data_IF_417793181473
#
_entry.id   IF_417793181473
#
_cell.length_a   1.000
_cell.length_b   1.000
_cell.length_c   1.000
_cell.angle_alpha   90.00
_cell.angle_beta   90.00
_cell.angle_gamma   90.00
#
_symmetry.space_group_name_H-M   'P 1'
#
loop_
_entity.id
_entity.type
_entity.pdbx_description
1 polymer ?
#
# COMPACT_ATOMS: atom_id res chain seq x y z
N UNK A 1 17.23 12.98 -13.76
CA UNK A 1 16.09 12.50 -14.29
C UNK A 1 14.78 13.78 -14.10
N UNK A 2 14.24 13.64 -15.34
CA UNK A 2 13.20 14.62 -15.37
C UNK A 2 11.78 14.18 -14.27
N UNK A 3 11.54 14.96 -13.60
CA UNK A 3 10.42 15.00 -12.96
C UNK A 3 8.98 15.40 -13.21
N UNK A 4 7.85 14.42 -13.08
CA UNK A 4 6.39 14.61 -13.54
C UNK A 4 5.67 14.80 -12.93
N UNK A 5 4.76 15.66 -12.89
CA UNK A 5 3.54 16.10 -11.55
C UNK A 5 2.36 14.64 -11.48
N UNK A 6 2.01 14.34 -10.34
CA UNK A 6 0.89 13.15 -10.64
C UNK A 6 -0.46 13.87 -10.84
N UNK A 7 -0.83 14.41 -11.96
CA UNK A 7 -2.19 14.97 -11.80
C UNK A 7 -2.06 16.56 -11.88
N UNK A 8 -3.01 16.70 -11.02
CA UNK A 8 -3.32 18.14 -10.51
C UNK A 8 -2.56 18.10 -8.58
N UNK A 9 -1.45 16.95 -8.25
CA UNK A 9 -1.39 17.11 -6.72
C UNK A 9 -0.50 17.72 -6.45
N UNK A 10 0.23 18.02 -7.27
CA UNK A 10 1.62 18.94 -7.19
C UNK A 10 2.99 18.11 -6.30
N UNK A 11 2.66 16.75 -6.42
CA UNK A 11 3.47 15.77 -6.20
C UNK A 11 4.29 15.60 -7.55
N UNK A 12 5.49 15.59 -7.38
CA UNK A 12 6.59 15.22 -8.20
C UNK A 12 7.01 14.42 -8.37
N UNK A 13 7.57 13.27 -9.03
CA UNK A 13 7.57 11.81 -9.12
C UNK A 13 8.66 11.50 -9.95
N UNK A 14 10.06 10.58 -9.74
CA UNK A 14 10.48 10.62 -11.40
C UNK A 14 9.93 9.37 -11.92
N UNK A 15 10.43 8.93 -12.87
CA UNK A 15 9.57 7.91 -14.05
C UNK A 15 9.82 6.97 -13.67
N UNK A 16 10.53 6.21 -12.07
CA UNK A 16 10.48 5.25 -11.93
C UNK A 16 10.39 5.24 -10.56
N UNK A 17 9.36 4.21 -10.11
CA UNK A 17 8.68 3.61 -8.85
C UNK A 17 9.51 2.49 -8.38
N UNK A 18 9.78 2.10 -7.09
CA UNK A 18 10.18 0.80 -6.72
C UNK A 18 9.10 -0.08 -5.91
N UNK A 19 8.53 -0.77 -6.49
CA UNK A 19 7.80 -2.00 -6.12
C UNK A 19 8.48 -2.38 -4.89
N UNK A 20 7.65 -2.71 -3.68
CA UNK A 20 8.28 -3.48 -2.22
C UNK A 20 7.68 -4.91 -1.98
N UNK A 21 7.13 -5.49 -2.64
CA UNK A 21 6.62 -6.51 -2.76
C UNK A 21 7.65 -7.79 -2.23
N UNK A 22 8.87 -7.78 -2.78
CA UNK A 22 10.45 -8.48 -2.57
C UNK A 22 11.27 -8.06 -1.38
N UNK A 23 10.98 -6.75 -0.57
CA UNK A 23 10.67 -6.69 0.66
C UNK A 23 10.01 -7.53 1.69
N UNK A 24 8.44 -8.18 1.22
CA UNK A 24 7.48 -8.49 1.77
C UNK A 24 7.96 -9.95 1.78
N UNK A 25 9.16 -10.57 1.08
CA UNK A 25 9.32 -11.93 0.96
C UNK A 25 8.02 -12.36 -0.06
N UNK A 26 7.70 -11.90 -1.40
CA UNK A 26 7.11 -12.68 -2.38
C UNK A 26 7.73 -13.65 -3.00
N UNK A 27 7.22 -15.27 -3.25
CA UNK A 27 8.09 -16.21 -3.70
C UNK A 27 9.40 -16.53 -3.40
N UNK A 28 10.38 -15.70 -2.70
CA UNK A 28 11.61 -15.79 -1.76
C UNK A 28 11.46 -14.92 -0.62
N UNK A 29 12.26 -15.97 0.35
CA UNK A 29 12.54 -15.27 1.69
C UNK A 29 13.73 -14.34 1.44
N UNK A 30 14.27 -13.46 1.40
CA UNK A 30 15.11 -12.62 1.20
C UNK A 30 15.56 -12.50 2.69
N UNK A 31 16.79 -11.96 2.58
CA UNK A 31 17.82 -11.82 3.89
C UNK A 31 17.73 -10.57 4.52
N UNK A 32 17.59 -10.01 5.68
CA UNK A 32 18.05 -8.34 5.68
C UNK A 32 19.15 -7.54 5.24
N UNK A 33 19.70 -8.27 4.68
CA UNK A 33 21.02 -7.76 4.41
C UNK A 33 20.71 -7.28 2.86
N UNK A 34 20.00 -8.06 2.03
CA UNK A 34 18.84 -8.41 1.02
C UNK A 34 18.72 -7.46 0.49
N UNK A 35 17.40 -6.97 1.66
CA UNK A 35 16.76 -5.94 1.45
C UNK A 35 17.19 -4.83 1.63
N UNK A 36 18.35 -4.40 2.87
CA UNK A 36 18.79 -3.21 2.44
C UNK A 36 19.64 -2.73 1.43
N UNK A 37 20.08 -3.78 0.64
CA UNK A 37 20.73 -3.72 -0.65
C UNK A 37 19.98 -3.01 -1.50
N UNK A 38 18.76 -3.46 -1.42
CA UNK A 38 17.93 -3.41 -2.83
C UNK A 38 17.33 -1.68 -2.31
N UNK A 39 17.30 -1.32 -1.08
CA UNK A 39 16.65 -0.18 -0.65
C UNK A 39 17.87 0.81 -0.99
N UNK A 40 19.34 0.74 -0.67
CA UNK A 40 20.14 1.37 -1.02
C UNK A 40 20.70 1.33 -2.21
N UNK A 41 20.37 0.80 -3.31
CA UNK A 41 20.64 0.83 -4.59
C UNK A 41 19.51 1.28 -5.26
N UNK A 42 18.46 2.11 -4.78
CA UNK A 42 17.20 2.43 -4.87
C UNK A 42 17.75 4.04 -4.89
N UNK A 43 18.24 3.93 -3.63
CA UNK A 43 18.93 6.12 -3.36
C UNK A 43 20.17 6.34 -4.46
N UNK A 44 21.07 5.59 -4.85
CA UNK A 44 22.10 5.30 -5.35
C UNK A 44 22.01 5.73 -7.23
N UNK A 45 20.56 4.93 -7.48
CA UNK A 45 20.95 5.14 -8.83
C UNK A 45 19.38 6.10 -9.32
N UNK A 46 18.54 6.71 -8.12
CA UNK A 46 17.68 7.48 -8.71
C UNK A 46 17.90 8.95 -7.97
N UNK A 47 17.85 9.96 -8.35
CA UNK A 47 17.62 11.38 -7.56
C UNK A 47 16.80 11.73 -6.95
N UNK A 48 16.78 11.83 -5.38
CA UNK A 48 15.67 11.95 -4.92
C UNK A 48 14.58 13.14 -5.37
N UNK A 49 13.53 13.00 -4.84
CA UNK A 49 12.55 11.92 -4.06
C UNK A 49 12.54 10.94 -4.91
N UNK A 50 13.11 9.52 -3.62
CA UNK A 50 12.79 8.51 -4.81
C UNK A 50 11.43 7.63 -4.07
N UNK A 51 10.50 7.09 -4.70
CA UNK A 51 9.22 6.79 -4.39
C UNK A 51 9.34 4.85 -4.68
N UNK A 52 8.67 4.58 -3.57
CA UNK A 52 8.28 3.03 -2.88
C UNK A 52 6.62 3.07 -3.05
N UNK A 53 6.36 1.85 -3.82
CA UNK A 53 4.93 1.82 -3.94
C UNK A 53 4.91 0.00 -3.02
N UNK A 54 4.41 0.54 -2.06
CA UNK A 54 3.62 -0.64 -0.79
C UNK A 54 2.52 -1.03 -0.77
N UNK A 55 1.84 -2.37 0.07
CA UNK A 55 0.75 -2.31 0.78
C UNK A 55 0.89 -3.33 2.19
N UNK A 56 -0.06 -3.29 3.04
CA UNK A 56 -0.41 -4.05 4.30
C UNK A 56 -0.36 -5.07 3.66
N UNK A 57 -0.85 -5.80 2.57
CA UNK A 57 -1.01 -7.04 1.87
C UNK A 57 0.26 -7.49 1.47
N UNK A 58 1.55 -6.94 1.19
CA UNK A 58 2.86 -7.49 0.96
C UNK A 58 3.62 -8.19 1.86
N UNK A 59 3.75 -9.12 2.16
CA UNK A 59 3.74 -10.31 3.10
C UNK A 59 3.30 -10.13 4.51
N UNK A 60 2.01 -9.62 4.63
CA UNK A 60 1.32 -8.92 6.08
C UNK A 60 1.65 -8.15 6.33
N UNK A 61 1.94 -6.94 5.73
CA UNK A 61 2.76 -5.61 5.62
C UNK A 61 4.31 -5.97 6.34
N UNK A 62 5.23 -6.80 6.32
CA UNK A 62 6.54 -7.07 5.67
C UNK A 62 6.99 -6.07 5.45
N UNK A 63 6.91 -5.99 4.08
CA UNK A 63 7.32 -5.20 3.20
C UNK A 63 7.37 -3.36 4.07
N UNK A 64 6.46 -3.41 4.40
CA UNK A 64 6.41 -1.50 5.11
C UNK A 64 7.51 -1.63 6.31
N UNK A 65 7.24 -2.74 7.31
CA UNK A 65 8.26 -2.77 8.09
C UNK A 65 9.43 -2.54 7.43
N UNK A 66 10.12 -3.09 6.48
CA UNK A 66 11.29 -3.92 6.24
C UNK A 66 12.04 -2.51 5.22
N UNK A 67 11.05 -1.55 4.99
CA UNK A 67 11.11 0.12 4.14
C UNK A 67 11.78 0.68 5.21
N UNK A 68 10.70 0.66 6.55
CA UNK A 68 11.11 1.68 7.30
C UNK A 68 12.38 1.07 7.86
N UNK A 69 12.54 0.27 8.30
CA UNK A 69 13.80 -0.26 8.42
C UNK A 69 15.35 0.23 8.10
N UNK A 70 15.29 -0.05 6.93
CA UNK A 70 16.12 0.20 5.71
C UNK A 70 16.00 1.59 5.71
N UNK A 71 14.87 2.64 5.35
CA UNK A 71 15.31 3.66 5.50
C UNK A 71 16.10 4.31 6.60
N UNK A 72 15.40 3.95 8.09
CA UNK A 72 16.18 4.24 8.69
C UNK A 72 17.84 3.88 9.10
N UNK A 73 18.02 2.50 9.34
CA UNK A 73 19.40 2.33 8.80
C UNK A 73 20.14 3.15 7.52
N UNK A 74 19.53 3.62 6.55
CA UNK A 74 20.25 4.49 5.50
C UNK A 74 20.42 5.96 6.17
N UNK A 75 19.52 6.13 7.24
CA UNK A 75 19.97 8.15 7.68
C UNK A 75 19.22 8.50 6.54
N UNK A 76 18.20 8.03 5.65
CA UNK A 76 17.29 8.73 4.60
C UNK A 76 16.58 10.04 5.45
N UNK A 77 16.61 11.22 4.74
CA UNK A 77 15.90 12.21 5.10
C UNK A 77 14.45 12.30 4.73
N UNK A 78 13.23 12.43 5.69
CA UNK A 78 11.54 11.56 5.13
C UNK A 78 11.30 12.91 3.81
N UNK A 79 11.81 13.80 3.10
CA UNK A 79 11.71 14.34 2.34
C UNK A 79 12.26 14.33 1.28
N UNK A 80 13.39 13.18 1.45
CA UNK A 80 13.70 12.38 -0.08
C UNK A 80 12.96 11.25 -0.29
N UNK A 81 11.97 10.53 0.63
CA UNK A 81 11.08 9.55 -0.07
C UNK A 81 9.79 9.70 -0.32
N UNK A 82 9.13 9.51 -1.08
CA UNK A 82 7.48 9.24 -1.80
C UNK A 82 7.21 7.93 -1.16
N UNK A 83 6.08 7.78 -0.54
CA UNK A 83 5.23 5.96 0.02
C UNK A 83 4.45 6.07 -0.20
N UNK A 84 3.68 5.29 -1.47
CA UNK A 84 2.63 4.97 -1.82
C UNK A 84 2.20 3.84 -1.09
N UNK A 85 1.54 3.62 -0.19
CA UNK A 85 0.52 2.97 0.80
C UNK A 85 -0.64 2.21 0.14
N UNK A 86 -0.99 0.41 -0.05
CA UNK A 86 -2.20 0.09 -0.60
C UNK A 86 -3.20 0.10 0.51
N UNK A 87 -3.81 0.21 0.62
CA UNK A 87 -4.83 0.31 2.39
C UNK A 87 -6.00 -1.15 1.76
N UNK A 88 -6.42 -1.52 3.08
CA UNK A 88 -7.48 -2.67 2.73
C UNK A 88 -7.07 -3.95 3.17
N UNK A 89 -6.07 -4.41 3.71
CA UNK A 89 -5.19 -5.38 4.11
C UNK A 89 -5.07 -5.25 5.56
N UNK A 90 -4.95 -5.70 6.46
CA UNK A 90 -4.43 -5.46 7.60
C UNK A 90 -3.62 -6.79 8.37
N UNK A 91 -2.33 -6.34 8.83
CA UNK A 91 -1.85 -7.64 9.59
C UNK A 91 -2.53 -7.71 10.51
N UNK A 92 -2.43 -9.13 10.96
CA UNK A 92 -2.98 -10.03 11.63
C UNK A 92 -2.06 -11.22 12.58
N UNK A 93 -2.09 -11.83 13.92
CA UNK A 93 -1.04 -12.75 14.33
C UNK A 93 -1.49 -13.91 13.38
N UNK A 94 -0.28 -14.38 13.11
CA UNK A 94 -0.57 -16.07 12.89
C UNK A 94 -0.81 -16.84 13.47
N UNK A 95 -1.64 -17.60 13.00
CA UNK A 95 -2.95 -18.56 14.17
C UNK A 95 -2.87 -20.11 13.50
N UNK A 96 -2.49 -20.02 12.21
CA UNK A 96 -2.19 -21.49 11.46
C UNK A 96 -0.66 -21.50 11.08
N UNK A 97 -0.18 -22.64 10.94
CA UNK A 97 1.33 -23.29 10.70
C UNK A 97 1.24 -22.23 8.73
N UNK A 98 0.76 -21.62 8.58
CA UNK A 98 1.05 -20.79 7.16
C UNK A 98 -0.21 -19.65 6.83
N UNK A 99 -0.37 -18.75 6.27
CA UNK A 99 -0.51 -17.27 6.49
C UNK A 99 -2.23 -18.09 5.51
N UNK A 100 -3.28 -17.43 5.51
CA UNK A 100 -4.77 -17.98 5.25
C UNK A 100 -4.84 -16.59 3.69
N UNK A 101 -3.99 -16.27 3.49
CA UNK A 101 -4.34 -15.45 2.33
C UNK A 101 -2.96 -15.85 1.56
N UNK A 102 -3.16 -15.63 0.36
CA UNK A 102 -2.52 -15.94 -1.20
C UNK A 102 -1.38 -16.82 -1.18
N UNK A 103 -1.67 -18.58 0.02
CA UNK A 103 -0.94 -19.27 0.35
C UNK A 103 0.52 -19.94 -1.05
N UNK A 104 1.06 -20.21 -0.27
CA UNK A 104 2.75 -20.30 -1.17
C UNK A 104 2.93 -18.90 -1.88
N UNK A 105 2.87 -18.10 -1.88
CA UNK A 105 3.29 -17.21 -2.42
C UNK A 105 4.03 -16.08 -1.93
N UNK A 106 3.87 -15.90 -0.43
CA UNK A 106 4.49 -15.09 0.35
C UNK A 106 5.35 -15.80 1.48
N UNK A 107 7.12 -15.83 1.48
CA UNK A 107 7.56 -17.14 2.17
C UNK A 107 8.06 -16.38 3.74
N UNK A 108 8.08 -17.53 4.93
CA UNK A 108 8.47 -17.44 5.79
C UNK A 108 7.88 -15.79 6.66
N UNK A 109 6.73 -15.82 6.74
CA UNK A 109 5.61 -14.77 7.24
C UNK A 109 5.57 -14.87 8.83
N UNK A 110 5.61 -14.10 9.45
CA UNK A 110 5.23 -14.61 10.89
C UNK A 110 4.05 -13.91 11.22
N UNK A 111 3.34 -13.21 10.80
CA UNK A 111 2.30 -12.77 11.03
C UNK A 111 0.90 -12.98 9.60
N UNK A 112 -0.55 -13.16 9.74
CA UNK A 112 -0.78 -13.07 8.76
C UNK A 112 -1.71 -12.01 8.12
N UNK A 113 -2.69 -11.53 7.40
CA UNK A 113 -3.41 -10.94 6.72
C UNK A 113 -5.21 -10.96 6.60
N UNK A 114 -5.53 -9.58 7.15
CA UNK A 114 -7.44 -10.03 6.92
C UNK A 114 -7.70 -8.72 5.69
N UNK A 115 -8.10 -8.94 4.77
CA UNK A 115 -9.16 -8.05 4.02
C UNK A 115 -10.14 -7.44 4.77
N UNK A 116 -10.07 -5.68 4.53
CA UNK A 116 -10.99 -5.31 5.21
C UNK A 116 -11.21 -3.72 4.58
N UNK A 117 -11.62 -3.76 3.75
CA UNK A 117 -12.12 -2.86 2.42
C UNK A 117 -13.75 -1.77 3.06
N UNK A 118 -13.50 -1.10 4.18
CA UNK A 118 -14.49 -0.71 4.90
C UNK A 118 -14.04 0.60 5.16
N UNK A 119 -14.63 1.75 5.97
CA UNK A 119 -14.56 2.95 6.06
C UNK A 119 -13.17 2.92 7.18
N UNK A 120 -13.91 2.12 8.10
CA UNK A 120 -12.60 1.52 9.74
C UNK A 120 -11.19 1.02 9.47
N UNK A 121 -12.02 -0.07 8.29
CA UNK A 121 -10.84 -1.29 8.00
C UNK A 121 -9.38 0.08 7.09
N UNK A 122 -10.05 0.86 5.98
CA UNK A 122 -9.07 1.84 5.69
C UNK A 122 -8.44 2.50 6.69
N UNK A 123 -8.60 2.99 7.63
CA UNK A 123 -8.29 4.25 8.96
C UNK A 123 -6.98 3.16 9.80
N UNK A 124 -7.97 1.94 10.08
CA UNK A 124 -6.95 1.09 10.62
C UNK A 124 -5.89 0.49 9.95
N UNK A 125 -5.99 0.14 8.60
CA UNK A 125 -5.16 0.01 7.95
C UNK A 125 -3.81 0.98 7.47
N UNK A 126 -4.37 1.95 7.55
CA UNK A 126 -3.35 3.53 7.35
C UNK A 126 -2.76 3.44 8.70
N UNK A 127 -3.20 3.62 10.01
CA UNK A 127 -2.77 3.82 11.17
C UNK A 127 -1.48 2.64 11.50
N UNK A 128 -2.16 1.23 11.15
CA UNK A 128 -0.95 0.33 11.37
C UNK A 128 0.16 0.00 10.51
N UNK A 129 -0.30 0.90 8.71
CA UNK A 129 1.28 0.88 7.98
C UNK A 129 1.83 2.15 8.37
N UNK A 130 1.60 3.06 9.43
CA UNK A 130 2.54 4.33 10.29
C UNK A 130 3.19 3.43 10.79
N UNK A 131 2.85 2.54 11.27
CA UNK A 131 3.31 1.98 12.66
C UNK A 131 4.38 0.96 12.23
N UNK A 132 4.32 0.49 11.32
CA UNK A 132 4.66 -0.27 10.31
C UNK A 132 6.02 0.36 9.59
N UNK A 133 6.10 1.93 9.23
CA UNK A 133 6.81 2.13 8.87
C UNK A 133 7.85 2.45 10.14
N UNK A 134 7.79 2.43 10.88
CA UNK A 134 8.31 3.08 12.52
C UNK A 134 8.04 4.33 12.97
N UNK A 135 7.06 5.29 12.52
CA UNK A 135 6.56 6.27 12.88
C UNK A 135 6.86 7.27 12.30
N UNK A 136 8.43 6.99 11.75
CA UNK A 136 9.11 8.35 11.15
C UNK A 136 8.86 8.54 9.55
N UNK A 137 8.28 7.32 9.16
CA UNK A 137 8.33 7.70 7.68
C UNK A 137 6.25 7.40 7.22
N UNK A 138 5.61 8.09 6.86
CA UNK A 138 4.36 8.53 6.27
C UNK A 138 4.05 7.61 4.61
N UNK A 139 3.00 7.69 4.50
CA UNK A 139 2.96 7.55 3.14
C UNK A 139 2.31 8.63 2.90
N UNK A 140 2.61 9.82 1.25
CA UNK A 140 2.26 10.73 1.20
C UNK A 140 0.71 10.23 0.21
N UNK A 141 0.96 9.19 -0.37
CA UNK A 141 -0.19 8.42 -1.35
C UNK A 141 -1.03 7.20 -0.92
N UNK A 142 -2.08 7.19 -1.07
CA UNK A 142 -2.71 6.22 -0.44
C UNK A 142 -3.92 5.89 -1.60
N UNK A 143 -4.13 4.38 -1.17
CA UNK A 143 -5.24 3.74 -2.36
C UNK A 143 -5.70 2.82 -1.92
N UNK A 144 -6.91 2.45 -2.34
CA UNK A 144 -7.59 1.37 -1.99
C UNK A 144 -6.79 0.04 -2.82
N UNK A 145 -6.62 -1.16 -2.50
CA UNK A 145 -5.90 -2.43 -2.08
C UNK A 145 -6.79 -3.38 -3.32
N UNK A 146 -6.77 -3.17 -4.64
CA UNK A 146 -7.50 -4.74 -5.73
C UNK A 146 -8.92 -4.92 -4.61
N UNK A 147 -10.22 -3.52 -5.17
CA UNK A 147 -11.06 -3.69 -4.84
C UNK A 147 -12.32 -4.23 -6.02
N UNK A 148 -11.49 -4.71 -7.02
CA UNK A 148 -12.00 -5.27 -8.12
C UNK A 148 -12.13 -6.52 -7.82
N UNK A 149 -10.55 -7.07 -7.12
CA UNK A 149 -10.70 -8.80 -6.09
C UNK A 149 -11.61 -8.86 -5.76
N UNK A 150 -11.78 -8.01 -4.32
CA UNK A 150 -12.77 -8.18 -3.67
C UNK A 150 -14.33 -7.98 -4.08
N UNK A 151 -14.62 -7.30 -4.90
CA UNK A 151 -15.91 -7.14 -5.75
C UNK A 151 -16.18 -8.88 -6.22
N UNK A 152 -15.13 -9.60 -7.03
CA UNK A 152 -15.39 -10.55 -7.56
C UNK A 152 -15.60 -11.56 -6.77
N UNK A 153 -15.25 -11.61 -5.48
CA UNK A 153 -14.83 -12.41 -4.49
C UNK A 153 -16.62 -13.04 -4.08
N UNK A 154 -17.64 -12.19 -4.11
CA UNK A 154 -18.98 -12.01 -3.56
C UNK A 154 -19.63 -13.32 -4.56
N UNK A 155 -20.60 -13.77 -3.20
CA UNK A 155 -20.76 -15.13 -3.72
C UNK A 155 -22.72 -14.99 -4.15
N UNK A 156 -22.92 -13.96 -4.17
CA UNK A 156 -24.65 -13.25 -4.48
C UNK A 156 -24.55 -12.12 -4.95
N UNK A 157 -25.33 -11.39 -5.92
CA UNK A 157 -25.96 -10.38 -5.98
C UNK A 157 -26.12 -9.41 -4.86
N UNK A 158 -26.58 -9.50 -3.68
CA UNK A 158 -26.65 -9.36 -2.57
C UNK A 158 -25.50 -8.96 -1.84
N UNK A 159 -24.38 -9.73 -1.30
CA UNK A 159 -22.85 -9.66 -1.44
C UNK A 159 -22.42 -8.92 -2.09
N UNK A 160 -22.23 -8.89 -3.59
CA UNK A 160 -21.66 -8.13 -4.53
C UNK A 160 -22.22 -6.66 -4.08
N UNK A 161 -23.44 -6.21 -3.97
CA UNK A 161 -24.06 -5.01 -3.61
C UNK A 161 -23.62 -4.13 -2.39
N UNK A 162 -23.19 -4.84 -0.68
CA UNK A 162 -22.73 -4.88 -0.06
C UNK A 162 -21.28 -4.54 0.20
N UNK A 163 -20.57 -5.97 -0.94
CA UNK A 163 -18.79 -5.45 -0.86
C UNK A 163 -18.83 -3.93 -2.04
N UNK A 164 -19.60 -3.56 -2.95
CA UNK A 164 -19.44 -2.58 -3.02
C UNK A 164 -19.87 -0.99 -2.84
N UNK A 165 -20.88 -1.13 -1.82
CA UNK A 165 -21.15 -0.46 -0.49
C UNK A 165 -19.51 -0.03 0.21
N UNK A 166 -19.27 -0.90 0.98
CA UNK A 166 -18.37 -1.51 1.41
C UNK A 166 -17.00 -0.14 1.31
N UNK A 167 -16.33 -1.00 -0.32
CA UNK A 167 -16.02 0.13 -0.83
C UNK A 167 -16.06 1.92 -1.30
N UNK A 168 -17.19 2.08 -1.62
CA UNK A 168 -17.45 3.66 -1.33
C UNK A 168 -17.20 4.01 -0.21
N UNK A 169 -17.64 3.35 0.76
CA UNK A 169 -17.51 3.51 2.50
C UNK A 169 -15.75 3.84 2.44
N UNK A 170 -14.53 3.02 2.04
CA UNK A 170 -13.21 2.87 1.66
C UNK A 170 -12.88 4.13 1.25
N UNK A 171 -13.53 5.13 -0.06
CA UNK A 171 -12.88 6.02 -0.34
C UNK A 171 -13.53 7.58 0.04
N UNK A 172 -14.40 7.46 1.08
CA UNK A 172 -14.89 8.42 2.04
C UNK A 172 -13.57 8.52 2.78
N UNK A 173 -12.88 7.58 3.80
CA UNK A 173 -11.98 7.42 4.21
C UNK A 173 -11.00 7.50 3.94
N UNK A 174 -10.72 7.36 2.87
CA UNK A 174 -9.17 8.03 1.86
C UNK A 174 -9.82 9.65 1.86
N UNK A 175 -10.72 10.05 1.58
CA UNK A 175 -11.50 11.59 1.20
C UNK A 175 -10.91 12.49 2.58
N UNK A 176 -11.14 11.33 3.69
CA UNK A 176 -10.96 12.47 4.92
C UNK A 176 -9.74 12.14 5.36
N UNK A 177 -8.71 11.00 5.02
CA UNK A 177 -7.27 11.49 5.05
C UNK A 177 -6.34 12.53 4.46
N UNK A 178 -7.25 12.64 2.78
CA UNK A 178 -6.58 13.50 2.30
C UNK A 178 -6.89 14.94 2.94
N UNK A 179 -8.71 15.19 3.16
CA UNK A 179 -9.20 16.13 3.99
C UNK A 179 -8.37 16.93 4.96
N UNK A 180 -7.62 15.68 5.58
CA UNK A 180 -7.15 16.44 6.99
C UNK A 180 -5.47 16.37 6.76
N UNK A 181 -5.28 16.36 5.40
CA UNK A 181 -3.45 16.22 5.60
C UNK A 181 -3.03 15.44 5.59
N UNK A 182 -3.31 14.28 6.29
CA UNK A 182 -2.40 12.97 6.39
C UNK A 182 -1.82 12.12 5.31
N UNK A 183 -2.74 12.31 3.84
CA UNK A 183 -1.85 11.88 2.73
C UNK A 183 -1.95 13.33 1.66
N UNK A 184 -1.37 13.38 0.58
CA UNK A 184 -1.55 14.41 -0.21
C UNK A 184 -2.05 14.00 -1.80
N UNK A 185 -2.78 12.38 -1.44
CA UNK A 185 -3.09 12.20 -2.94
C UNK A 185 -3.55 10.73 -2.43
N UNK A 186 -4.98 10.68 -3.14
CA UNK A 186 -5.43 9.07 -3.07
C UNK A 186 -5.72 8.58 -4.57
N UNK A 187 -5.62 7.28 -4.77
CA UNK A 187 -5.87 6.30 -5.88
C UNK A 187 -6.44 5.02 -5.63
N UNK A 188 -6.63 4.19 -6.31
CA UNK A 188 -6.85 2.67 -6.26
C UNK A 188 -5.65 1.81 -7.22
N UNK A 189 -5.23 0.81 -6.55
CA UNK A 189 -4.34 -0.37 -6.62
C UNK A 189 -5.37 -1.49 -7.48
N UNK A 190 -5.89 -1.59 -8.45
CA UNK A 190 -6.62 -2.33 -9.53
C UNK A 190 -6.47 -3.14 -10.39
N UNK A 191 -6.97 -4.44 -10.84
CA UNK A 191 -6.42 -4.69 -12.35
C UNK A 191 -7.17 -4.54 -13.24
N UNK A 192 -8.70 -4.01 -12.70
CA UNK A 192 -9.80 -4.12 -13.95
C UNK A 192 -10.10 -2.86 -13.72
N UNK A 193 -9.61 -2.21 -14.88
CA UNK A 193 -9.92 -0.61 -15.66
C UNK A 193 -11.32 -0.39 -15.39
N UNK A 194 -12.29 -1.19 -15.40
CA UNK A 194 -13.97 -0.80 -15.64
C UNK A 194 -14.41 -0.43 -14.20
N UNK A 195 -13.59 -1.09 -13.15
CA UNK A 195 -13.94 -0.77 -11.76
C UNK A 195 -13.59 0.97 -11.48
N UNK A 196 -12.30 1.02 -11.85
CA UNK A 196 -11.87 1.96 -11.93
C UNK A 196 -12.45 3.62 -12.54
N UNK A 197 -13.01 3.19 -13.71
CA UNK A 197 -14.04 4.11 -14.73
C UNK A 197 -14.94 4.62 -14.06
N UNK A 198 -15.83 3.27 -13.09
CA UNK A 198 -16.88 3.84 -12.38
C UNK A 198 -16.91 4.45 -11.47
N UNK A 199 -15.24 4.29 -10.12
CA UNK A 199 -15.21 4.94 -9.00
C UNK A 199 -14.84 6.68 -9.72
N UNK A 200 -14.09 6.88 -10.31
CA UNK A 200 -14.17 8.04 -11.35
C UNK A 200 -14.76 8.53 -11.63
N UNK A 201 -16.14 7.87 -12.29
CA UNK A 201 -17.31 8.29 -12.39
C UNK A 201 -18.20 8.73 -11.19
N UNK A 202 -17.96 7.93 -10.25
CA UNK A 202 -18.70 8.37 -8.86
C UNK A 202 -18.13 9.46 -8.03
N UNK A 203 -17.12 10.40 -8.73
CA UNK A 203 -16.51 11.40 -8.19
C UNK A 203 -15.56 11.03 -7.11
N UNK A 204 -15.50 9.55 -6.52
CA UNK A 204 -14.30 9.04 -5.43
C UNK A 204 -13.07 9.26 -5.73
N UNK A 205 -12.12 9.68 -6.92
CA UNK A 205 -11.15 10.04 -7.46
C UNK A 205 -10.56 11.11 -7.78
N UNK A 206 -11.50 12.26 -7.61
CA UNK A 206 -11.51 13.61 -7.81
C UNK A 206 -10.57 14.58 -6.54
#
# INVERSE_FOLDING_TARGET
>A
MKLNEIGKTGIKIPPIIFGTSALGNLYTALSDETKLEIVQQAFEHVPAPVVFDSAGKYGAGLALEKLGECLEKLNIAPENVIISNKLGWKRTPLLTPEPTFEQGVWMDLKNDAVQDISYEGILNCYEQGNELLGGKYFPQLASVHDPDEYLNASTSSKDRDSRFANIVEAYKALADLKKSGKVKAIGVGAKNWKLYNKLLNMYLLR
#
